data_IF_932890057899
#
_entry.id   IF_932890057899
#
_cell.length_a   1.000
_cell.length_b   1.000
_cell.length_c   1.000
_cell.angle_alpha   90.00
_cell.angle_beta   90.00
_cell.angle_gamma   90.00
#
_symmetry.space_group_name_H-M   'P 1'
#
loop_
_entity.id
_entity.type
_entity.pdbx_description
1 polymer ?
#
# COMPACT_ATOMS: atom_id res chain seq x y z
N UNK A 1 14.60 22.97 -30.22
CA UNK A 1 16.07 22.75 -30.57
C UNK A 1 16.32 22.46 -29.21
N UNK A 2 16.82 21.23 -29.36
CA UNK A 2 17.73 20.78 -28.31
C UNK A 2 18.75 21.32 -27.68
N UNK A 3 18.80 21.87 -26.79
CA UNK A 3 20.11 22.23 -26.16
C UNK A 3 21.32 21.41 -26.15
N UNK A 4 22.55 21.61 -26.74
CA UNK A 4 23.14 20.47 -26.41
C UNK A 4 23.92 20.25 -24.82
N UNK A 5 24.00 19.31 -24.40
CA UNK A 5 24.49 19.04 -23.14
C UNK A 5 25.82 19.20 -23.02
N UNK A 6 26.49 20.54 -23.05
CA UNK A 6 27.79 20.19 -22.54
C UNK A 6 28.41 19.98 -21.50
N UNK A 7 29.54 18.99 -22.25
CA UNK A 7 30.05 17.35 -21.82
C UNK A 7 31.25 18.58 -20.62
N UNK A 8 31.21 17.69 -19.39
CA UNK A 8 32.12 18.32 -18.43
C UNK A 8 33.87 18.14 -18.55
N UNK A 9 34.66 19.03 -18.55
CA UNK A 9 35.87 18.66 -18.79
C UNK A 9 36.90 18.10 -18.48
N UNK A 10 37.64 16.87 -19.13
CA UNK A 10 38.38 15.97 -18.94
C UNK A 10 38.90 15.99 -17.18
N UNK A 11 39.40 16.95 -16.93
CA UNK A 11 39.88 17.28 -15.84
C UNK A 11 38.89 16.96 -14.12
N UNK A 12 37.63 17.69 -15.06
CA UNK A 12 36.75 17.49 -13.33
C UNK A 12 36.26 16.01 -13.79
N UNK A 13 36.17 15.51 -14.42
CA UNK A 13 35.93 13.80 -14.80
C UNK A 13 36.56 12.76 -13.55
N UNK A 14 38.39 13.05 -14.35
CA UNK A 14 38.86 12.57 -13.27
C UNK A 14 39.01 13.17 -11.75
N UNK A 15 38.90 14.52 -11.56
CA UNK A 15 38.66 14.69 -10.61
C UNK A 15 37.60 14.06 -9.32
N UNK A 16 36.61 13.93 -10.20
CA UNK A 16 35.23 12.89 -9.79
C UNK A 16 35.27 11.58 -9.67
N UNK A 17 36.28 11.05 -10.30
CA UNK A 17 36.30 9.57 -10.16
C UNK A 17 37.51 9.33 -9.15
N UNK A 18 39.01 10.00 -8.81
CA UNK A 18 39.38 9.81 -7.48
C UNK A 18 38.45 10.28 -6.26
N UNK A 19 37.10 11.10 -6.69
CA UNK A 19 37.12 11.19 -5.38
C UNK A 19 35.50 10.16 -5.06
N UNK A 20 35.14 9.81 -5.95
CA UNK A 20 34.10 8.19 -6.50
C UNK A 20 34.97 7.13 -5.29
N UNK A 21 35.97 6.91 -6.10
CA UNK A 21 36.98 5.79 -5.45
C UNK A 21 37.54 6.05 -3.94
N UNK A 22 37.59 7.17 -3.34
CA UNK A 22 38.30 7.46 -2.20
C UNK A 22 36.59 6.74 -1.22
N UNK A 23 35.48 7.81 -2.00
CA UNK A 23 34.54 7.35 -1.38
C UNK A 23 34.10 5.84 -0.58
N UNK A 24 34.30 5.25 -2.13
CA UNK A 24 33.83 3.62 -1.94
C UNK A 24 35.00 2.89 -1.00
N UNK A 25 36.28 3.38 -1.32
CA UNK A 25 37.00 3.00 0.04
C UNK A 25 37.03 3.28 1.67
N UNK A 26 36.31 4.55 1.46
CA UNK A 26 36.12 4.80 3.05
C UNK A 26 34.68 4.53 3.54
N UNK A 27 33.39 4.47 2.71
CA UNK A 27 32.34 3.95 3.30
C UNK A 27 31.75 2.82 2.39
N UNK A 28 32.68 2.12 1.85
CA UNK A 28 32.49 0.42 1.48
C UNK A 28 31.80 0.98 -0.11
N UNK A 29 31.94 -0.58 -0.95
CA UNK A 29 31.78 -0.04 -2.50
C UNK A 29 30.30 0.02 -2.74
N UNK A 30 29.76 1.02 -3.88
CA UNK A 30 28.38 1.34 -3.79
C UNK A 30 27.57 2.44 -2.93
N UNK A 31 28.73 2.90 -2.26
CA UNK A 31 28.48 4.44 -1.37
C UNK A 31 28.13 5.47 -2.48
N UNK A 32 28.26 5.34 -3.72
CA UNK A 32 27.87 6.14 -4.55
C UNK A 32 28.08 5.93 -6.28
N UNK A 33 26.62 6.18 -6.90
CA UNK A 33 26.72 5.71 -7.98
C UNK A 33 26.33 6.80 -9.02
N UNK A 34 26.19 6.65 -10.41
CA UNK A 34 26.34 7.59 -11.18
C UNK A 34 24.25 6.79 -11.74
N UNK A 35 23.38 7.73 -11.52
CA UNK A 35 22.17 7.03 -11.50
C UNK A 35 21.97 6.76 -12.72
N UNK A 36 23.02 6.87 -14.28
CA UNK A 36 22.63 6.73 -15.24
C UNK A 36 23.94 5.23 -15.77
N UNK A 37 24.20 4.50 -14.59
CA UNK A 37 25.21 3.95 -14.79
C UNK A 37 24.31 2.34 -14.40
N UNK A 38 23.44 2.65 -13.45
CA UNK A 38 22.28 1.47 -13.20
C UNK A 38 21.08 1.22 -14.21
N UNK A 39 21.12 0.00 -14.88
CA UNK A 39 19.81 0.11 -15.70
C UNK A 39 18.30 0.70 -14.80
N UNK A 40 17.37 1.45 -15.21
CA UNK A 40 16.57 1.43 -14.72
C UNK A 40 15.62 0.15 -14.30
N UNK A 41 16.00 -0.56 -13.07
CA UNK A 41 15.15 -1.77 -12.56
C UNK A 41 13.91 -1.22 -12.59
N UNK A 42 12.71 -1.85 -12.78
CA UNK A 42 11.55 -1.93 -12.70
C UNK A 42 11.42 -1.93 -10.93
N UNK A 43 10.80 -1.26 -9.86
CA UNK A 43 10.68 -1.18 -8.52
C UNK A 43 9.93 -2.52 -8.21
N UNK A 44 10.69 -3.16 -7.44
CA UNK A 44 10.21 -4.68 -7.18
C UNK A 44 8.73 -4.15 -6.88
N UNK A 45 8.04 -4.70 -6.16
CA UNK A 45 6.56 -4.38 -5.85
C UNK A 45 5.71 -5.23 -5.50
N UNK A 46 4.83 -5.72 -4.18
CA UNK A 46 3.92 -6.72 -3.50
C UNK A 46 2.26 -5.94 -4.50
N UNK A 47 1.82 -6.64 -4.70
CA UNK A 47 0.87 -6.39 -5.64
C UNK A 47 -0.25 -6.05 -4.42
N UNK A 48 -1.31 -5.23 -4.45
CA UNK A 48 -2.51 -4.86 -3.92
C UNK A 48 -3.80 -5.43 -3.27
N UNK A 49 -3.40 -6.84 -4.48
CA UNK A 49 -4.65 -7.24 -4.84
C UNK A 49 -5.73 -6.73 -5.19
N UNK A 50 -5.54 -5.89 -5.80
CA UNK A 50 -6.49 -4.67 -6.85
C UNK A 50 -5.83 -4.17 -8.15
N UNK A 51 -6.56 -4.63 -9.24
CA UNK A 51 -5.97 -4.18 -10.35
C UNK A 51 -5.54 -2.55 -10.64
N UNK A 52 -7.03 -2.30 -10.46
CA UNK A 52 -7.06 -0.96 -10.40
C UNK A 52 -6.05 0.43 -9.61
N UNK A 53 -5.74 -0.71 -8.17
CA UNK A 53 -5.03 0.46 -6.91
C UNK A 53 -3.64 -0.40 -7.70
N UNK A 54 -3.34 -1.10 -8.25
CA UNK A 54 -1.74 -1.32 -8.91
C UNK A 54 -1.54 -0.42 -10.11
N UNK A 55 -2.38 -0.30 -10.86
CA UNK A 55 -2.09 0.82 -11.83
C UNK A 55 -2.30 2.49 -11.09
N UNK A 56 -3.01 2.95 -10.30
CA UNK A 56 -2.76 3.81 -10.15
C UNK A 56 -1.69 4.69 -8.48
N UNK A 57 -0.85 3.37 -8.25
CA UNK A 57 0.12 3.55 -8.29
C UNK A 57 1.57 3.62 -8.99
N UNK A 58 1.18 3.24 -10.33
CA UNK A 58 2.00 3.80 -11.27
C UNK A 58 2.94 2.57 -11.42
N UNK A 59 3.23 1.79 -10.18
CA UNK A 59 4.57 0.97 -10.70
C UNK A 59 4.45 -0.57 -10.20
N UNK A 60 2.80 -0.83 -10.27
CA UNK A 60 2.17 -2.12 -10.26
C UNK A 60 1.91 -2.76 -8.85
N UNK A 61 1.82 -1.63 -7.74
CA UNK A 61 1.84 -2.38 -6.76
C UNK A 61 2.74 -1.39 -5.36
N UNK A 62 2.24 -1.76 -4.20
CA UNK A 62 2.82 -1.42 -3.40
C UNK A 62 4.67 -1.69 -3.17
N UNK A 63 5.45 -0.32 -3.69
CA UNK A 63 6.57 -0.41 -3.58
C UNK A 63 8.06 -1.31 -2.26
N UNK A 64 8.21 -2.10 -2.78
CA UNK A 64 9.47 -2.98 -2.25
C UNK A 64 10.62 -1.70 -1.55
N UNK A 65 10.76 -2.53 -0.02
CA UNK A 65 11.88 -1.35 0.64
C UNK A 65 11.52 0.20 1.54
N UNK A 66 9.90 0.30 1.27
CA UNK A 66 9.68 1.73 1.89
C UNK A 66 8.32 2.02 2.86
N UNK A 67 8.15 2.64 3.12
CA UNK A 67 7.35 2.96 4.13
C UNK A 67 6.41 3.45 3.43
N UNK A 68 4.62 2.88 3.78
CA UNK A 68 3.31 3.30 3.08
C UNK A 68 2.53 3.46 4.07
N UNK A 69 2.03 4.78 4.29
CA UNK A 69 0.46 4.77 4.82
C UNK A 69 -0.68 4.91 4.62
N UNK A 70 -1.54 3.58 4.93
CA UNK A 70 -3.06 3.56 4.59
C UNK A 70 -3.85 4.35 5.80
N UNK A 71 -4.83 5.33 4.89
CA UNK A 71 -5.53 6.22 6.33
C UNK A 71 -6.87 6.46 5.84
N UNK A 72 -7.79 6.30 6.36
CA UNK A 72 -9.50 6.60 6.49
C UNK A 72 -9.87 6.48 7.48
N UNK A 73 -11.28 7.20 7.05
CA UNK A 73 -12.53 6.87 8.00
C UNK A 73 -12.74 5.27 8.73
N UNK A 74 -12.89 5.20 10.10
CA UNK A 74 -13.56 3.38 10.58
C UNK A 74 -14.63 3.11 9.50
N UNK A 75 -13.64 1.71 9.62
CA UNK A 75 -14.47 0.39 8.32
C UNK A 75 -14.26 1.06 7.00
N UNK A 76 -13.36 1.88 6.41
CA UNK A 76 -13.60 1.84 5.07
C UNK A 76 -12.62 0.65 4.75
N UNK A 77 -12.21 0.06 5.19
CA UNK A 77 -11.08 -1.00 4.63
C UNK A 77 -10.00 -1.07 4.35
N UNK A 78 -8.98 -0.62 5.12
CA UNK A 78 -7.75 0.10 5.50
C UNK A 78 -6.95 -1.43 5.84
N UNK A 79 -7.72 -1.69 7.07
CA UNK A 79 -7.58 -3.43 7.26
C UNK A 79 -7.26 -4.50 6.08
N UNK A 80 -8.22 -4.15 5.16
CA UNK A 80 -8.75 -5.43 4.17
C UNK A 80 -7.48 -4.73 3.34
N UNK A 81 -7.10 -3.76 2.61
CA UNK A 81 -6.12 -3.90 1.95
C UNK A 81 -4.81 -4.23 2.43
N UNK A 82 -4.77 -4.15 3.89
CA UNK A 82 -3.00 -4.81 4.21
C UNK A 82 -3.40 -6.18 4.55
N UNK A 83 -4.72 -6.93 4.63
CA UNK A 83 -4.56 -8.60 4.56
C UNK A 83 -4.60 -8.97 3.26
N UNK A 84 -5.01 -8.04 2.09
CA UNK A 84 -4.52 -8.65 0.78
C UNK A 84 -3.26 -8.55 0.65
N UNK A 85 -2.42 -7.34 0.90
CA UNK A 85 -0.90 -7.50 0.53
C UNK A 85 -0.29 -8.56 1.53
N UNK A 86 -0.73 -8.83 2.65
CA UNK A 86 0.06 -9.95 3.20
C UNK A 86 -0.56 -11.58 2.78
N UNK A 87 -1.81 -11.55 2.05
CA UNK A 87 -2.39 -12.59 1.03
C UNK A 87 -1.07 -12.49 -0.20
N UNK A 88 -1.10 -11.31 -0.83
CA UNK A 88 0.20 -11.60 -1.93
C UNK A 88 1.50 -11.85 -1.66
N UNK A 89 1.93 -11.51 -1.09
CA UNK A 89 3.34 -11.77 -0.49
C UNK A 89 3.67 -13.17 -0.02
N UNK A 90 2.90 -13.90 0.34
CA UNK A 90 2.57 -15.39 0.99
C UNK A 90 2.59 -16.01 -0.79
N UNK A 91 1.67 -15.78 -0.99
CA UNK A 91 1.72 -16.44 -2.49
C UNK A 91 2.74 -16.40 -3.41
N UNK A 92 3.56 -15.35 -3.12
CA UNK A 92 4.69 -15.29 -3.96
C UNK A 92 5.91 -15.79 -3.03
N UNK A 93 5.84 -17.01 -2.21
CA UNK A 93 6.55 -16.99 -1.38
C UNK A 93 7.45 -16.43 -0.20
N UNK A 94 6.86 -15.44 0.04
CA UNK A 94 7.29 -14.49 0.99
C UNK A 94 6.85 -14.06 2.61
N UNK A 95 7.40 -14.42 3.41
CA UNK A 95 6.85 -13.83 4.60
C UNK A 95 6.30 -12.49 4.94
N UNK A 96 4.98 -12.60 5.81
CA UNK A 96 4.58 -11.42 5.97
C UNK A 96 4.22 -11.62 7.95
N UNK A 97 4.31 -10.50 8.22
CA UNK A 97 4.20 -9.74 9.87
C UNK A 97 2.91 -8.83 9.93
N UNK A 98 2.26 -9.30 11.04
CA UNK A 98 1.13 -7.75 11.34
C UNK A 98 1.76 -7.83 13.08
N UNK A 99 1.70 -6.29 13.03
CA UNK A 99 1.67 -6.04 14.64
C UNK A 99 0.39 -5.79 15.08
N UNK A 100 -0.62 -6.29 15.69
CA UNK A 100 -2.29 -5.99 16.19
C UNK A 100 -1.79 -5.22 17.11
N UNK A 101 -1.93 -3.78 17.79
CA UNK A 101 -1.95 -2.88 17.82
C UNK A 101 -2.95 -3.09 18.91
N UNK A 102 -4.23 -2.84 18.03
CA UNK A 102 -5.60 -2.92 18.86
C UNK A 102 -6.06 -3.73 19.16
N UNK A 103 -5.37 -5.43 19.02
CA UNK A 103 -5.99 -6.37 19.33
C UNK A 103 -7.26 -6.81 19.02
N UNK A 104 -7.45 -6.63 17.70
CA UNK A 104 -9.05 -7.04 16.94
C UNK A 104 -8.69 -7.55 15.71
N UNK A 105 -7.95 -8.16 15.29
CA UNK A 105 -6.60 -8.73 14.01
C UNK A 105 -8.08 -10.51 14.29
N UNK A 106 -8.90 -10.33 13.01
CA UNK A 106 -9.98 -11.22 12.50
C UNK A 106 -9.48 -12.50 11.98
N UNK A 107 -8.58 -13.82 12.46
CA UNK A 107 -7.86 -14.89 11.49
C UNK A 107 -9.08 -15.25 10.73
N UNK A 108 -9.90 -15.23 11.02
CA UNK A 108 -10.75 -16.27 9.73
C UNK A 108 -11.50 -15.22 8.46
N UNK A 109 -11.15 -13.99 8.99
CA UNK A 109 -11.74 -12.78 7.70
C UNK A 109 -10.30 -12.93 7.08
N UNK A 110 -9.17 -12.81 7.86
CA UNK A 110 -7.99 -12.92 6.87
C UNK A 110 -7.69 -14.57 6.32
N UNK A 111 -8.11 -15.54 6.36
CA UNK A 111 -8.26 -17.03 5.82
C UNK A 111 -8.95 -17.15 4.33
N UNK A 112 -10.41 -15.75 4.45
CA UNK A 112 -11.03 -15.86 3.43
C UNK A 112 -10.55 -14.83 2.49
N UNK A 113 -9.65 -13.91 2.87
CA UNK A 113 -8.77 -13.34 2.00
C UNK A 113 -7.45 -13.91 1.28
N UNK A 114 -6.85 -15.06 1.53
CA UNK A 114 -6.27 -15.57 0.91
C UNK A 114 -4.73 -15.88 2.05
N UNK A 115 -4.82 -15.50 3.26
CA UNK A 115 -3.67 -15.36 3.95
C UNK A 115 -3.50 -16.70 4.73
N UNK A 116 -2.43 -17.42 4.71
CA UNK A 116 -2.26 -18.62 5.19
C UNK A 116 -1.96 -18.65 6.64
N UNK A 117 -2.61 -18.35 8.02
CA UNK A 117 -2.61 -18.02 9.00
C UNK A 117 -1.32 -19.23 9.76
N UNK A 118 -1.86 -20.19 9.43
CA UNK A 118 -0.61 -20.96 10.17
C UNK A 118 1.17 -20.53 9.66
N UNK A 119 1.47 -19.57 8.81
CA UNK A 119 2.80 -18.92 8.52
C UNK A 119 2.66 -17.55 8.68
N UNK A 120 1.58 -17.12 8.87
CA UNK A 120 1.58 -15.50 9.26
C UNK A 120 2.21 -14.96 10.77
N UNK A 121 3.00 -14.30 10.99
CA UNK A 121 3.95 -13.70 12.02
C UNK A 121 2.61 -12.52 12.72
N UNK A 122 2.41 -13.03 13.84
CA UNK A 122 1.36 -12.11 14.77
C UNK A 122 2.06 -11.58 15.96
N UNK A 123 2.34 -10.04 16.03
CA UNK A 123 2.25 -9.84 17.71
C UNK A 123 1.25 -8.77 18.14
N UNK A 124 1.29 -8.84 19.22
CA UNK A 124 0.11 -8.14 20.32
C UNK A 124 0.72 -7.47 21.35
N UNK A 125 1.54 -6.03 20.85
CA UNK A 125 2.39 -5.44 21.87
C UNK A 125 1.34 -4.96 23.11
N UNK A 126 2.08 -4.06 24.22
CA UNK A 126 1.50 -3.93 25.54
C UNK A 126 1.61 -2.14 25.35
N UNK A 127 2.75 -2.04 24.77
CA UNK A 127 2.66 -0.30 24.12
C UNK A 127 3.21 -0.37 22.86
N UNK A 128 3.41 1.23 22.41
CA UNK A 128 4.00 1.39 21.10
C UNK A 128 5.72 1.34 21.23
N UNK A 129 6.33 1.75 22.11
CA UNK A 129 7.49 1.06 21.69
C UNK A 129 8.07 -0.26 21.54
N UNK A 130 7.07 -1.18 22.52
CA UNK A 130 7.31 -2.79 22.31
C UNK A 130 7.09 -2.98 20.76
N UNK A 131 5.81 -2.55 20.15
CA UNK A 131 5.31 -2.56 18.36
C UNK A 131 6.39 -2.02 18.03
N UNK A 132 7.17 -1.09 18.00
CA UNK A 132 8.39 -0.25 17.13
C UNK A 132 9.37 -0.81 17.33
N UNK A 133 9.81 -1.78 18.29
CA UNK A 133 11.08 -2.79 18.48
C UNK A 133 10.85 -3.83 17.78
N UNK A 134 9.38 -4.47 18.00
CA UNK A 134 9.22 -5.82 17.16
C UNK A 134 9.09 -5.44 15.85
N UNK A 135 8.62 -4.66 15.27
CA UNK A 135 8.86 -4.24 13.64
C UNK A 135 10.74 -3.88 13.43
N UNK A 136 11.11 -3.13 14.21
CA UNK A 136 12.94 -3.19 13.89
C UNK A 136 13.31 -4.31 13.95
N UNK A 137 13.15 -5.46 14.71
CA UNK A 137 13.43 -6.68 14.90
C UNK A 137 13.19 -7.58 13.44
N UNK A 138 12.39 -7.46 13.01
CA UNK A 138 11.81 -8.48 11.71
C UNK A 138 12.54 -7.48 10.57
N UNK A 139 12.49 -6.42 10.44
CA UNK A 139 12.62 -5.83 8.98
C UNK A 139 14.25 -5.52 9.07
N UNK A 140 14.77 -5.68 10.62
CA UNK A 140 16.45 -6.24 10.76
C UNK A 140 17.20 -7.53 10.00
N UNK A 141 16.55 -8.20 10.60
CA UNK A 141 16.40 -9.77 10.06
C UNK A 141 16.67 -10.03 8.21
N UNK A 142 15.79 -9.08 7.44
CA UNK A 142 16.19 -9.02 6.41
C UNK A 142 15.28 -10.42 5.97
N UNK A 143 14.62 -11.48 6.70
CA UNK A 143 13.54 -12.53 6.27
C UNK A 143 11.78 -12.14 5.92
N UNK A 144 11.37 -10.84 6.51
CA UNK A 144 10.40 -10.18 6.41
C UNK A 144 9.98 -9.54 5.01
N UNK A 145 9.04 -9.69 4.43
CA UNK A 145 8.77 -9.14 2.95
C UNK A 145 7.77 -7.98 2.84
N UNK A 146 6.90 -8.37 4.07
CA UNK A 146 6.34 -7.29 4.87
C UNK A 146 5.71 -7.23 6.04
N UNK A 147 5.75 -5.99 6.65
CA UNK A 147 5.67 -5.93 7.92
C UNK A 147 4.18 -4.50 8.34
N UNK A 148 2.92 -5.06 8.77
CA UNK A 148 1.83 -4.19 8.60
C UNK A 148 1.61 -3.50 10.71
N UNK A 149 1.64 -2.63 10.37
CA UNK A 149 1.35 -1.83 11.73
C UNK A 149 -0.05 -1.66 11.78
N UNK A 150 -1.25 -2.68 13.14
CA UNK A 150 -2.79 -1.82 13.21
C UNK A 150 -2.88 -1.76 14.14
N UNK A 151 -2.97 -0.54 14.92
CA UNK A 151 -3.05 1.22 13.92
C UNK A 151 -2.17 2.11 14.79
N UNK A 152 -1.73 3.05 14.11
CA UNK A 152 -0.89 4.13 14.49
C UNK A 152 -1.66 4.55 15.78
N UNK A 153 -2.56 4.76 15.67
CA UNK A 153 -3.74 5.58 16.88
C UNK A 153 -3.76 4.37 17.94
N UNK A 154 -3.41 3.38 18.11
CA UNK A 154 -3.01 2.30 19.19
C UNK A 154 -2.07 2.60 19.38
N UNK A 155 -0.79 3.00 19.31
CA UNK A 155 0.74 2.86 19.74
C UNK A 155 0.80 4.18 20.84
N UNK A 156 -0.04 3.60 22.02
CA UNK A 156 0.38 4.29 23.37
C UNK A 156 1.78 4.29 23.82
N UNK A 157 2.15 5.49 23.88
CA UNK A 157 3.94 5.49 24.72
C UNK A 157 3.61 4.93 26.28
N UNK A 158 4.33 4.07 26.58
CA UNK A 158 5.02 3.48 27.77
C UNK A 158 3.94 4.52 28.92
N UNK A 159 5.50 5.43 28.94
CA UNK A 159 4.78 6.32 29.72
C UNK A 159 3.55 7.37 30.09
N UNK A 160 2.78 7.04 28.86
CA UNK A 160 1.42 7.45 29.07
C UNK A 160 0.73 6.36 29.54
N UNK A 161 0.57 4.85 29.30
CA UNK A 161 0.05 3.88 29.94
C UNK A 161 0.30 3.47 31.20
N UNK A 162 1.54 4.11 31.71
CA UNK A 162 2.26 4.23 33.64
C UNK A 162 1.64 5.61 34.44
N UNK A 163 1.29 6.35 33.26
CA UNK A 163 0.80 7.43 33.82
C UNK A 163 -0.54 7.37 34.31
N UNK A 164 -1.08 8.28 35.66
CA UNK A 164 -2.27 8.72 36.10
C UNK A 164 -3.47 8.86 35.19
N UNK A 165 -4.50 9.07 35.62
CA UNK A 165 -6.00 9.03 34.42
C UNK A 165 -6.02 10.66 34.65
N UNK A 166 -5.68 11.43 33.37
CA UNK A 166 -5.96 13.03 33.38
C UNK A 166 -4.27 13.05 33.22
N UNK A 167 -3.53 12.91 33.41
CA UNK A 167 -2.10 13.24 32.93
C UNK A 167 -2.07 13.59 31.66
N UNK A 168 -1.52 15.13 31.18
CA UNK A 168 -1.60 15.99 30.30
C UNK A 168 -0.16 15.42 29.54
N UNK A 169 -0.16 14.75 28.53
CA UNK A 169 1.50 14.04 28.12
C UNK A 169 1.50 14.14 26.37
N UNK A 170 0.71 15.58 26.53
CA UNK A 170 0.79 16.23 24.40
C UNK A 170 2.05 15.21 24.18
N UNK A 171 2.34 14.89 23.23
CA UNK A 171 2.94 14.86 21.90
C UNK A 171 4.21 13.68 22.17
N UNK A 172 3.61 12.83 22.88
CA UNK A 172 4.45 11.59 23.64
C UNK A 172 4.60 10.72 22.12
N UNK A 173 3.07 10.71 21.55
CA UNK A 173 3.25 9.36 20.55
C UNK A 173 3.85 10.02 19.23
N UNK A 174 3.37 11.22 18.95
CA UNK A 174 4.59 12.18 17.80
C UNK A 174 6.32 11.65 18.12
N UNK A 175 6.36 12.22 19.44
CA UNK A 175 8.12 11.80 19.16
C UNK A 175 8.31 10.66 19.07
N UNK A 176 7.35 9.42 19.19
CA UNK A 176 7.88 7.92 19.64
C UNK A 176 7.79 7.81 17.68
N UNK A 177 7.15 8.01 17.22
CA UNK A 177 6.81 7.91 15.94
C UNK A 177 7.86 8.34 15.31
N UNK A 178 8.15 9.73 15.31
CA UNK A 178 9.72 10.39 14.84
C UNK A 178 10.77 9.49 14.90
N UNK A 179 11.19 8.84 16.31
CA UNK A 179 12.27 8.20 16.47
C UNK A 179 12.62 7.13 16.01
N UNK A 180 11.34 6.28 15.50
CA UNK A 180 11.09 4.95 14.98
C UNK A 180 11.27 4.88 13.78
N UNK A 181 10.39 5.78 12.88
CA UNK A 181 10.45 6.20 11.52
C UNK A 181 11.79 6.93 11.26
N UNK A 182 12.49 7.51 12.08
CA UNK A 182 13.98 8.21 11.61
C UNK A 182 14.88 6.59 11.76
N UNK A 183 14.97 6.08 12.51
CA UNK A 183 15.69 4.58 12.52
C UNK A 183 14.89 3.45 11.25
N UNK A 184 14.02 2.98 11.29
CA UNK A 184 13.24 2.38 10.26
C UNK A 184 13.50 2.38 9.13
N UNK A 185 13.62 3.43 8.88
CA UNK A 185 13.23 3.71 7.06
C UNK A 185 14.90 3.84 6.52
N UNK A 186 16.02 3.53 6.67
CA UNK A 186 16.81 3.25 6.63
C UNK A 186 17.42 1.53 6.43
N UNK A 187 16.85 0.91 7.63
CA UNK A 187 16.87 -0.26 7.65
C UNK A 187 15.94 -1.05 6.59
N UNK A 188 14.89 -0.52 6.05
CA UNK A 188 13.72 -1.07 5.37
C UNK A 188 14.31 -0.74 3.97
N UNK A 189 14.53 0.18 4.01
CA UNK A 189 15.26 0.15 2.27
C UNK A 189 16.79 -0.61 1.82
N UNK A 190 17.19 -0.45 2.70
CA UNK A 190 18.14 -2.08 2.83
C UNK A 190 17.89 -3.25 2.56
N UNK A 191 17.03 -3.45 3.44
CA UNK A 191 16.14 -5.12 3.68
C UNK A 191 15.17 -5.30 2.81
N UNK A 192 14.92 -4.20 1.92
CA UNK A 192 13.50 -4.67 0.84
C UNK A 192 12.56 -4.80 1.68
N UNK A 193 12.58 -4.62 2.90
CA UNK A 193 10.94 -5.18 3.50
C UNK A 193 10.27 -3.76 3.16
N UNK A 194 8.99 -4.76 3.13
CA UNK A 194 7.53 -3.17 2.75
C UNK A 194 7.07 -3.23 4.37
N UNK A 195 7.09 -1.71 4.78
CA UNK A 195 6.09 -1.73 5.73
C UNK A 195 4.92 -0.82 5.70
N UNK A 196 4.12 -1.36 6.10
CA UNK A 196 2.87 -0.38 6.13
C UNK A 196 2.27 0.06 7.19
N UNK A 197 1.74 1.00 7.38
CA UNK A 197 0.89 1.48 8.90
C UNK A 197 -0.62 2.01 8.15
N UNK A 198 -1.22 1.25 8.97
CA UNK A 198 -2.42 1.96 9.15
C UNK A 198 -3.00 3.15 10.03
N UNK A 199 -3.39 3.65 9.50
CA UNK A 199 -3.67 5.38 10.51
C UNK A 199 -5.44 5.58 10.48
N UNK A 200 -5.34 6.15 11.26
CA UNK A 200 -6.85 6.56 11.74
C UNK A 200 -6.72 8.19 11.27
N UNK A 201 -8.17 9.14 11.24
CA UNK A 201 -8.40 10.31 11.13
C UNK A 201 -8.77 10.58 11.97
N UNK A 202 -8.23 12.28 12.33
CA UNK A 202 -9.12 12.75 13.24
C UNK A 202 -9.29 13.77 12.92
N UNK A 203 -10.11 14.72 14.05
CA UNK A 203 -10.27 16.33 13.15
C UNK A 203 -9.72 17.36 14.29
N UNK A 204 -9.36 18.15 13.60
CA UNK A 204 -8.62 19.12 14.52
C UNK A 204 -10.46 20.25 14.67
N UNK A 205 -9.59 20.46 16.32
CA UNK A 205 -10.74 21.40 17.08
C UNK A 205 -10.26 22.96 16.64
N UNK A 206 -11.48 23.31 15.82
CA UNK A 206 -11.60 24.87 15.65
C UNK A 206 -10.96 25.37 14.69
N UNK A 207 -10.57 24.49 13.20
CA UNK A 207 -10.90 24.94 12.24
C UNK A 207 -11.71 25.40 11.28
N UNK A 208 -11.55 26.76 10.80
CA UNK A 208 -13.05 27.18 10.32
C UNK A 208 -12.65 26.86 8.49
N UNK A 209 -11.76 26.73 8.12
CA UNK A 209 -11.31 26.96 7.25
C UNK A 209 -10.08 26.24 6.59
N UNK A 210 -10.32 25.16 5.28
CA UNK A 210 -9.72 24.14 4.92
C UNK A 210 -10.01 23.08 5.52
N UNK A 211 -8.82 21.37 5.62
CA UNK A 211 -9.24 20.32 5.45
C UNK A 211 -9.03 20.20 7.06
N UNK A 212 -9.90 20.34 8.23
CA UNK A 212 -9.87 19.72 9.32
C UNK A 212 -9.35 18.23 9.72
N UNK A 213 -9.42 17.04 8.66
CA UNK A 213 -8.95 16.17 8.91
C UNK A 213 -7.42 15.82 9.28
N UNK A 214 -7.01 14.91 10.30
CA UNK A 214 -5.67 15.09 10.30
C UNK A 214 -5.43 13.47 11.13
N UNK A 215 -4.07 12.77 10.38
CA UNK A 215 -3.99 11.78 10.76
C UNK A 215 -3.07 11.48 12.38
N UNK A 216 -3.66 10.45 13.09
CA UNK A 216 -2.53 10.45 14.16
C UNK A 216 -1.31 9.98 14.53
N UNK A 217 -0.05 10.29 15.06
CA UNK A 217 1.23 10.20 15.52
C UNK A 217 1.91 11.25 15.26
N UNK A 218 1.32 12.65 14.80
CA UNK A 218 2.17 13.53 14.13
C UNK A 218 2.55 13.85 12.67
N UNK A 219 3.25 14.80 12.25
CA UNK A 219 3.96 14.30 11.07
C UNK A 219 5.05 13.50 10.84
N UNK A 220 5.25 12.84 11.34
CA UNK A 220 6.77 12.43 10.85
C UNK A 220 6.35 11.25 9.66
N UNK A 221 5.53 10.70 9.80
CA UNK A 221 4.67 9.22 9.01
C UNK A 221 4.64 9.94 7.42
N UNK A 222 3.88 11.31 7.51
CA UNK A 222 3.64 12.19 6.36
C UNK A 222 5.07 12.36 5.40
N UNK A 223 6.07 12.73 6.27
CA UNK A 223 6.99 12.99 5.83
C UNK A 223 8.00 11.80 5.38
N UNK A 224 8.06 10.72 6.34
CA UNK A 224 9.03 9.35 5.96
C UNK A 224 7.85 8.59 4.74
N UNK A 225 6.62 7.92 4.68
CA UNK A 225 6.05 7.62 4.03
C UNK A 225 6.35 8.00 2.68
N UNK A 226 6.78 6.76 1.60
CA UNK A 226 6.87 7.32 0.09
C UNK A 226 5.54 6.69 -0.37
N UNK A 227 4.32 6.14 -0.03
CA UNK A 227 2.95 6.13 -0.25
C UNK A 227 2.23 6.68 0.48
N UNK A 228 1.17 7.22 0.33
CA UNK A 228 0.25 7.79 1.40
C UNK A 228 -1.24 7.41 0.40
N UNK A 229 -1.95 6.52 0.92
CA UNK A 229 -3.50 6.16 0.71
C UNK A 229 -4.76 6.39 1.20
N UNK A 230 -5.70 7.41 1.12
CA UNK A 230 -6.72 8.03 1.29
C UNK A 230 -7.82 6.89 1.22
N UNK A 231 -7.98 6.01 1.70
CA UNK A 231 -9.55 4.71 1.32
C UNK A 231 -10.65 5.84 1.94
N UNK A 232 -11.68 5.69 1.31
CA UNK A 232 -13.23 6.07 1.55
C UNK A 232 -14.54 5.22 1.37
N UNK A 233 -15.04 4.91 1.92
CA UNK A 233 -16.38 4.19 1.01
C UNK A 233 -17.21 5.66 0.66
N UNK A 234 -17.50 4.94 -0.36
CA UNK A 234 -18.97 5.82 -1.33
C UNK A 234 -19.55 5.33 -1.75
N UNK A 235 -20.44 4.20 -1.64
CA UNK A 235 -21.10 3.30 -1.61
C UNK A 235 -21.23 2.24 -0.99
N UNK A 236 -22.30 1.39 -0.90
CA UNK A 236 -23.05 0.51 -0.34
C UNK A 236 -23.57 -0.47 -1.61
N UNK A 237 -22.71 -1.90 -0.95
CA UNK A 237 -23.55 -2.81 -2.55
C UNK A 237 -24.19 -3.42 -1.30
N UNK A 238 -25.52 -4.15 -2.38
CA UNK A 238 -26.61 -5.03 -1.88
C UNK A 238 -26.69 -5.66 -2.40
N UNK A 239 -27.37 -7.11 -2.05
CA UNK A 239 -28.65 -8.00 -2.67
C UNK A 239 -29.83 -8.36 -2.04
N UNK A 240 -30.68 -7.83 -2.32
CA UNK A 240 -31.84 -7.46 -2.02
C UNK A 240 -31.55 -6.59 -1.05
N UNK A 241 -32.14 -6.83 0.16
CA UNK A 241 -32.10 -5.78 1.25
C UNK A 241 -30.82 -5.66 2.55
N UNK A 242 -30.13 -7.08 2.15
CA UNK A 242 -28.45 -7.57 2.54
C UNK A 242 -27.39 -6.35 2.13
N UNK A 243 -26.57 -5.89 2.70
CA UNK A 243 -25.41 -5.45 2.47
C UNK A 243 -24.50 -6.57 2.27
N UNK A 244 -23.76 -6.46 1.15
CA UNK A 244 -22.73 -7.67 1.13
C UNK A 244 -21.63 -6.86 1.09
N UNK A 245 -20.92 -5.64 0.91
CA UNK A 245 -19.92 -5.08 0.95
C UNK A 245 -20.20 -3.51 0.46
N UNK A 246 -19.26 -3.03 0.37
CA UNK A 246 -19.07 -1.93 0.26
C UNK A 246 -18.54 -1.06 -0.79
N UNK A 247 -18.91 -0.07 -1.77
CA UNK A 247 -17.84 0.78 -2.73
C UNK A 247 -16.98 1.77 -2.11
N UNK A 248 -15.59 1.40 -2.18
CA UNK A 248 -14.49 2.29 -1.92
C UNK A 248 -13.93 2.88 -3.10
N UNK A 249 -13.06 4.07 -2.59
CA UNK A 249 -11.98 5.00 -3.62
C UNK A 249 -10.80 5.23 -2.66
N UNK A 250 -9.88 4.57 -3.19
CA UNK A 250 -8.53 4.72 -2.73
C UNK A 250 -7.80 6.03 -3.59
N UNK A 251 -7.40 6.74 -2.94
CA UNK A 251 -6.66 7.84 -3.36
C UNK A 251 -5.32 7.61 -3.26
N UNK A 252 -4.01 8.07 -4.25
CA UNK A 252 -3.00 7.89 -3.77
C UNK A 252 -2.24 9.70 -3.56
N UNK A 253 -2.43 9.99 -2.32
CA UNK A 253 -2.07 11.16 -1.52
C UNK A 253 -0.95 11.67 -1.89
N UNK A 254 -0.22 10.49 -1.84
CA UNK A 254 1.52 11.04 -2.05
C UNK A 254 2.58 9.79 -2.65
N UNK A 255 3.17 9.57 -3.25
CA UNK A 255 3.46 8.74 -4.30
C UNK A 255 5.43 9.59 -4.52
N UNK A 256 6.39 8.79 -4.52
CA UNK A 256 7.57 9.13 -4.38
C UNK A 256 8.43 8.30 -5.44
N UNK A 257 7.70 7.53 -6.22
CA UNK A 257 8.05 6.23 -7.16
C UNK A 257 7.21 6.19 -8.54
N UNK A 258 5.87 7.13 -8.65
CA UNK A 258 5.12 7.46 -9.44
C UNK A 258 4.73 9.08 -9.29
N UNK A 259 3.62 9.75 -10.57
CA UNK A 259 2.99 10.28 -10.34
C UNK A 259 2.00 10.34 -8.95
N UNK A 260 1.56 11.20 -8.73
CA UNK A 260 0.19 11.23 -7.02
C UNK A 260 -0.77 11.52 -7.89
N UNK A 261 -1.66 11.29 -7.11
CA UNK A 261 -3.06 12.03 -7.11
C UNK A 261 -4.05 10.71 -7.92
N UNK A 262 -3.44 10.05 -8.68
CA UNK A 262 -4.64 8.90 -8.93
C UNK A 262 -5.42 8.04 -8.12
N UNK A 263 -6.18 7.93 -8.76
CA UNK A 263 -7.75 7.13 -7.64
C UNK A 263 -7.76 5.69 -8.60
N UNK A 264 -8.55 4.66 -7.52
CA UNK A 264 -8.63 3.70 -7.66
C UNK A 264 -10.01 3.52 -7.19
N UNK A 265 -11.25 2.87 -7.99
CA UNK A 265 -12.34 2.62 -7.20
C UNK A 265 -12.71 1.18 -7.33
N UNK A 266 -12.94 0.43 -6.26
CA UNK A 266 -13.87 -1.16 -6.55
C UNK A 266 -14.74 -1.11 -5.05
N UNK A 267 -15.17 -2.52 -5.44
CA UNK A 267 -16.15 -3.22 -4.48
C UNK A 267 -15.09 -3.64 -3.58
N UNK A 268 -15.41 -3.36 -2.50
CA UNK A 268 -14.97 -4.34 -1.33
C UNK A 268 -15.80 -4.93 -0.65
N UNK A 269 -15.63 -6.61 -0.90
CA UNK A 269 -16.83 -7.69 -0.20
C UNK A 269 -16.26 -8.10 0.84
N UNK A 270 -17.59 -7.93 2.20
CA UNK A 270 -17.02 -8.05 3.32
C UNK A 270 -17.07 -9.79 3.22
N UNK A 271 -16.77 -10.93 2.61
CA UNK A 271 -16.61 -12.76 2.72
C UNK A 271 -15.49 -12.48 1.55
N UNK A 272 -15.34 -11.84 0.67
CA UNK A 272 -13.99 -12.00 -0.09
C UNK A 272 -12.73 -10.69 -0.47
N UNK A 273 -13.41 -9.73 0.38
CA UNK A 273 -12.77 -8.71 -0.04
C UNK A 273 -12.41 -7.87 -1.24
N UNK A 274 -11.47 -7.24 -1.68
CA UNK A 274 -11.53 -6.83 -3.19
C UNK A 274 -11.94 -8.17 -3.78
N UNK A 275 -13.17 -7.58 -4.75
CA UNK A 275 -14.03 -7.78 -5.71
C UNK A 275 -12.94 -7.91 -7.24
N UNK A 276 -11.98 -8.97 -7.37
CA UNK A 276 -10.75 -8.45 -8.86
C UNK A 276 -11.67 -8.98 -9.87
N UNK A 277 -12.94 -9.56 -10.28
CA UNK A 277 -13.45 -9.51 -11.16
C UNK A 277 -14.53 -8.30 -11.49
N UNK A 278 -15.09 -7.87 -10.23
CA UNK A 278 -15.57 -6.83 -10.12
C UNK A 278 -14.72 -5.40 -11.42
N UNK A 279 -14.03 -5.47 -10.84
CA UNK A 279 -12.42 -4.67 -11.27
C UNK A 279 -12.66 -4.96 -13.09
N UNK A 280 -12.28 -6.25 -13.28
CA UNK A 280 -11.97 -6.65 -14.78
C UNK A 280 -13.29 -6.08 -15.43
N UNK A 281 -14.75 -6.22 -14.83
CA UNK A 281 -15.93 -6.00 -15.49
C UNK A 281 -15.72 -4.56 -15.93
N UNK A 282 -15.83 -3.81 -14.90
CA UNK A 282 -15.69 -2.45 -15.00
C UNK A 282 -14.39 -1.86 -15.77
N UNK A 283 -13.57 -2.17 -15.65
CA UNK A 283 -12.35 -2.15 -16.47
C UNK A 283 -12.15 -2.24 -17.88
N UNK A 284 -12.78 -4.03 -17.70
CA UNK A 284 -12.65 -4.01 -19.55
C UNK A 284 -13.86 -2.80 -19.86
N UNK A 285 -15.16 -2.63 -19.70
CA UNK A 285 -15.74 -1.66 -20.21
C UNK A 285 -15.37 -0.78 -20.54
N UNK A 286 -14.63 0.38 -19.75
CA UNK A 286 -13.71 1.27 -19.51
C UNK A 286 -12.64 1.83 -20.49
N UNK A 287 -11.74 0.59 -20.90
CA UNK A 287 -11.32 0.16 -21.70
C UNK A 287 -11.67 -0.52 -23.43
N UNK A 288 -13.04 -0.47 -23.79
CA UNK A 288 -13.71 -1.22 -24.52
C UNK A 288 -13.15 -2.44 -24.93
N UNK A 289 -12.84 -3.20 -23.82
CA UNK A 289 -12.62 -4.76 -24.48
C UNK A 289 -13.41 -5.30 -23.98
N UNK A 290 -14.44 -4.86 -23.09
CA UNK A 290 -15.88 -5.86 -22.96
C UNK A 290 -16.89 -4.56 -23.79
N UNK A 291 -17.68 -5.01 -24.32
CA UNK A 291 -19.18 -4.37 -24.54
C UNK A 291 -19.91 -4.05 -24.02
N UNK A 292 -20.20 -2.56 -23.25
CA UNK A 292 -21.43 -2.90 -22.69
C UNK A 292 -22.78 -2.06 -23.56
N UNK A 293 -24.07 -3.16 -24.09
CA UNK A 293 -25.45 -2.42 -24.60
C UNK A 293 -26.30 -2.60 -23.82
N UNK A 294 -26.54 -1.66 -23.21
CA UNK A 294 -27.52 -1.52 -22.22
C UNK A 294 -27.71 -2.36 -21.24
N UNK A 295 -28.22 -3.14 -20.60
CA UNK A 295 -27.68 -4.34 -19.44
C UNK A 295 -26.97 -5.06 -20.01
N UNK A 296 -26.16 -5.44 -21.17
CA UNK A 296 -25.78 -6.76 -21.57
C UNK A 296 -24.34 -6.59 -21.66
N UNK A 297 -23.85 -7.73 -21.42
CA UNK A 297 -21.82 -7.33 -21.60
C UNK A 297 -21.59 -8.15 -22.59
N UNK A 298 -21.09 -8.31 -23.66
CA UNK A 298 -20.57 -8.55 -24.50
C UNK A 298 -18.52 -9.00 -24.61
N UNK A 299 -18.19 -9.90 -25.05
CA UNK A 299 -17.18 -10.39 -25.34
C UNK A 299 -16.12 -11.12 -26.30
N UNK A 300 -15.63 -9.98 -27.64
CA UNK A 300 -15.54 -10.80 -28.66
C UNK A 300 -16.71 -10.73 -29.65
N UNK A 301 -17.67 -9.72 -29.67
CA UNK A 301 -18.79 -9.94 -30.41
C UNK A 301 -20.08 -10.95 -29.70
N UNK A 302 -19.59 -12.17 -28.18
CA UNK A 302 -20.30 -13.04 -28.12
C UNK A 302 -20.80 -12.09 -26.76
N UNK A 303 -22.14 -12.45 -26.37
CA UNK A 303 -23.18 -12.25 -25.52
C UNK A 303 -22.29 -12.95 -24.29
N UNK A 304 -21.91 -11.90 -23.32
CA UNK A 304 -21.35 -12.54 -21.71
C UNK A 304 -22.67 -13.14 -20.76
N UNK A 305 -23.30 -11.89 -20.68
CA UNK A 305 -24.26 -11.59 -19.38
C UNK A 305 -25.05 -10.56 -19.56
N UNK A 306 -26.43 -10.49 -18.97
CA UNK A 306 -27.62 -9.62 -18.68
C UNK A 306 -27.05 -9.05 -16.99
N UNK A 307 -26.63 -8.03 -17.37
CA UNK A 307 -26.05 -7.57 -15.57
C UNK A 307 -24.66 -7.18 -15.53
N UNK A 308 -24.37 -6.60 -14.36
CA UNK A 308 -23.09 -6.65 -14.37
C UNK A 308 -22.65 -7.83 -13.31
N UNK A 309 -23.37 -8.34 -12.16
CA UNK A 309 -22.84 -9.12 -11.46
C UNK A 309 -23.36 -10.53 -12.05
N UNK A 310 -23.83 -10.88 -13.05
CA UNK A 310 -24.02 -12.00 -13.76
C UNK A 310 -22.42 -12.33 -15.09
N UNK A 311 -22.40 -11.04 -14.78
CA UNK A 311 -20.91 -11.06 -15.60
C UNK A 311 -19.44 -11.15 -14.81
N UNK A 312 -19.94 -10.80 -13.41
CA UNK A 312 -18.36 -10.83 -12.58
C UNK A 312 -18.97 -12.70 -12.16
N UNK A 313 -19.79 -13.38 -12.12
CA UNK A 313 -20.01 -14.72 -11.86
C UNK A 313 -19.48 -15.37 -12.92
N UNK A 314 -19.47 -15.18 -14.17
CA UNK A 314 -18.92 -15.77 -15.17
C UNK A 314 -17.42 -15.43 -15.20
N UNK A 315 -17.32 -14.55 -15.14
CA UNK A 315 -15.65 -14.22 -14.88
C UNK A 315 -15.01 -15.57 -13.75
N UNK A 316 -15.61 -15.48 -12.66
CA UNK A 316 -15.57 -16.34 -11.24
C UNK A 316 -15.22 -17.38 -11.87
N UNK A 317 -16.37 -18.18 -12.53
CA UNK A 317 -16.60 -19.38 -12.95
C UNK A 317 -15.17 -19.49 -13.65
N UNK A 318 -14.76 -18.81 -14.48
CA UNK A 318 -14.28 -19.08 -16.27
C UNK A 318 -12.72 -18.07 -15.67
N UNK A 319 -11.94 -18.44 -14.79
CA UNK A 319 -10.19 -17.61 -14.88
C UNK A 319 -9.52 -17.56 -16.26
N UNK A 320 -9.17 -18.52 -17.04
CA UNK A 320 -8.64 -18.27 -17.76
C UNK A 320 -9.27 -17.55 -18.71
N UNK A 321 -10.68 -17.41 -18.80
CA UNK A 321 -11.30 -15.61 -19.47
C UNK A 321 -11.21 -14.41 -18.79
N UNK A 322 -11.15 -14.64 -17.14
CA UNK A 322 -10.63 -13.60 -16.43
C UNK A 322 -9.49 -13.24 -16.55
N UNK A 323 -8.35 -13.97 -16.73
CA UNK A 323 -6.73 -14.05 -17.53
C UNK A 323 -6.36 -13.42 -18.17
N UNK A 324 -7.42 -13.94 -19.33
CA UNK A 324 -7.13 -12.74 -20.92
C UNK A 324 -7.37 -11.55 -20.51
N UNK A 325 -8.95 -11.35 -20.39
CA UNK A 325 -9.30 -10.36 -19.84
C UNK A 325 -8.32 -8.72 -19.12
N UNK A 326 -7.54 -9.48 -18.33
CA UNK A 326 -6.84 -9.00 -17.51
C UNK A 326 -5.73 -7.92 -18.38
N UNK A 327 -5.03 -9.39 -19.03
CA UNK A 327 -4.10 -9.31 -19.87
C UNK A 327 -4.53 -8.13 -21.26
N UNK A 328 -5.33 -8.25 -21.60
CA UNK A 328 -5.89 -7.25 -22.85
C UNK A 328 -5.97 -5.89 -21.74
N UNK A 329 -6.36 -5.35 -20.51
CA UNK A 329 -6.70 -4.68 -20.33
C UNK A 329 -5.36 -4.25 -19.62
N UNK A 330 -4.71 -4.60 -19.06
CA UNK A 330 -3.17 -4.34 -18.97
C UNK A 330 -2.29 -4.32 -20.03
N UNK A 331 -2.26 -4.36 -21.01
CA UNK A 331 -1.91 -3.92 -22.85
C UNK A 331 -2.67 -2.67 -23.32
N UNK A 332 -3.77 -2.59 -22.83
CA UNK A 332 -4.19 -1.63 -23.28
C UNK A 332 -3.85 0.22 -22.61
N UNK A 333 -3.98 0.02 -20.87
CA UNK A 333 -3.44 0.64 -20.42
C UNK A 333 -1.78 0.95 -20.62
N UNK A 334 -0.95 0.33 -21.13
CA UNK A 334 0.43 0.65 -21.46
C UNK A 334 0.64 1.45 -22.11
N UNK A 335 -0.39 1.76 -23.56
CA UNK A 335 0.12 2.27 -24.86
C UNK A 335 -0.67 3.89 -24.78
#
# INVERSE_FOLDING_TARGET
MAEEKKMPSPEKLKALQLAMAKIDKDFGKGSIMKLGDDRIEDVPVISTGSVGLNLALGVGGYPRGRVIEIYGPESSGKTTLAIHAMAEVQRQGGIAAIIDAEHAFDRFYAEKLGVDTDNLLIAQPDCGEQALEIADELIRSAAVDLVVIDSVAALTPKAEIEGDMGDNKVGLQARLMSQALRKLTATINKTQTTCIFINQLREKIGIMFGNPETTTGGNALKFYASVRLDIRKIGQLKDGDEVIGNQVRVKVMKNKVAPPFKKAEFDLMFNEGISKVGELVDMGVEQGILQKSGSWYSYEDKKLAQGRDAAKNILRDNPDLANEIEEKIMNAIKK
#
